data_IF_297834233626
#
_entry.id   IF_297834233626
#
_cell.length_a   1.000
_cell.length_b   1.000
_cell.length_c   1.000
_cell.angle_alpha   90.00
_cell.angle_beta   90.00
_cell.angle_gamma   90.00
#
_symmetry.space_group_name_H-M   'P 1'
#
loop_
_entity.id
_entity.type
_entity.pdbx_description
1 polymer ?
#
# COMPACT_ATOMS: atom_id res chain seq x y z
N UNK A 1 21.88 -7.58 -19.20
CA UNK A 1 21.13 -7.23 -20.78
C UNK A 1 19.51 -6.72 -20.26
N UNK A 2 19.57 -5.61 -21.46
CA UNK A 2 18.16 -4.93 -21.04
C UNK A 2 17.41 -5.67 -21.16
N UNK A 3 16.19 -5.86 -20.15
CA UNK A 3 14.93 -7.04 -20.50
C UNK A 3 13.76 -5.92 -20.68
N UNK A 4 12.72 -6.84 -21.44
CA UNK A 4 11.15 -6.07 -22.26
C UNK A 4 10.27 -6.64 -21.00
N UNK A 5 9.26 -5.79 -20.93
CA UNK A 5 8.12 -6.42 -20.02
C UNK A 5 7.28 -6.42 -21.35
N UNK A 6 6.16 -7.51 -21.09
CA UNK A 6 5.24 -7.30 -22.04
C UNK A 6 4.22 -5.67 -22.26
N UNK A 7 4.24 -5.77 -23.57
CA UNK A 7 2.89 -5.09 -24.31
C UNK A 7 1.63 -4.82 -23.42
N UNK A 8 1.39 -4.24 -22.94
CA UNK A 8 -0.16 -3.90 -22.29
C UNK A 8 0.61 -3.99 -20.69
N UNK A 9 1.49 -4.34 -20.25
CA UNK A 9 2.31 -4.23 -18.69
C UNK A 9 1.53 -3.24 -18.31
N UNK A 10 1.23 -2.87 -16.89
CA UNK A 10 0.82 -1.18 -16.11
C UNK A 10 1.45 -0.84 -15.34
N UNK A 11 2.38 0.11 -15.48
CA UNK A 11 3.33 0.86 -14.51
C UNK A 11 2.69 1.94 -14.23
N UNK A 12 2.50 2.09 -12.72
CA UNK A 12 2.18 3.08 -12.48
C UNK A 12 3.09 3.58 -10.64
N UNK A 13 2.46 4.58 -10.24
CA UNK A 13 3.47 5.01 -8.59
C UNK A 13 2.17 4.77 -8.06
N UNK A 14 1.94 4.79 -6.65
CA UNK A 14 1.57 4.82 -5.23
C UNK A 14 1.31 5.76 -4.58
N UNK A 15 -0.03 6.25 -3.77
CA UNK A 15 0.19 6.82 -2.40
C UNK A 15 -0.99 6.85 -1.88
N UNK A 16 -1.00 7.02 -0.58
CA UNK A 16 -1.91 7.25 0.33
C UNK A 16 -2.64 8.70 0.94
N UNK A 17 -4.11 8.67 0.60
CA UNK A 17 -4.60 9.63 1.04
C UNK A 17 -4.13 10.53 2.84
N UNK A 18 -4.39 9.75 3.32
CA UNK A 18 -3.53 9.99 4.93
C UNK A 18 -2.60 10.41 5.20
N UNK A 19 -1.66 10.21 4.05
CA UNK A 19 0.44 10.14 3.96
C UNK A 19 0.41 11.48 3.54
N UNK A 20 -0.36 11.59 2.71
CA UNK A 20 -0.37 12.89 1.66
C UNK A 20 -1.38 14.19 1.82
N UNK A 21 -2.72 14.04 2.27
CA UNK A 21 -3.28 14.86 2.66
C UNK A 21 -3.31 15.41 3.98
N UNK A 22 -3.49 16.55 4.49
CA UNK A 22 -3.69 17.36 5.57
C UNK A 22 -4.74 16.99 5.89
N UNK A 23 -4.36 16.00 7.57
CA UNK A 23 -5.12 15.11 8.28
C UNK A 23 -6.35 15.79 8.67
N UNK A 24 -7.59 15.07 8.58
CA UNK A 24 -9.10 15.67 8.77
C UNK A 24 -9.59 15.06 10.07
N UNK A 25 -9.95 14.33 10.12
CA UNK A 25 -10.92 13.72 11.64
C UNK A 25 -10.66 12.21 10.99
N UNK A 26 -9.51 11.60 11.14
CA UNK A 26 -9.07 10.33 11.53
C UNK A 26 -8.05 10.13 12.56
N UNK A 27 -8.05 8.52 12.71
CA UNK A 27 -7.48 8.09 13.78
C UNK A 27 -5.51 8.14 14.22
N UNK A 28 -5.39 8.87 12.96
CA UNK A 28 -4.04 8.82 12.67
C UNK A 28 -3.48 10.64 13.19
N UNK A 29 -4.84 11.46 13.08
CA UNK A 29 -4.35 12.90 13.32
C UNK A 29 -4.00 13.08 15.08
N UNK A 30 -2.84 13.77 14.79
CA UNK A 30 -2.32 14.05 15.48
C UNK A 30 -1.45 13.20 16.54
N UNK A 31 -1.18 12.32 16.13
CA UNK A 31 -0.59 10.92 16.43
C UNK A 31 0.88 11.29 16.25
N UNK A 32 1.97 11.29 17.12
CA UNK A 32 3.46 11.94 17.23
C UNK A 32 3.84 10.58 16.50
N UNK A 33 5.10 10.93 15.12
CA UNK A 33 5.97 10.55 15.20
C UNK A 33 6.81 10.15 15.83
N UNK A 34 8.05 9.29 15.43
CA UNK A 34 8.90 8.64 15.88
C UNK A 34 10.41 9.42 15.99
N UNK A 35 10.21 10.93 15.19
CA UNK A 35 10.76 11.30 14.51
C UNK A 35 10.20 13.07 15.64
N UNK A 36 8.81 13.01 15.84
CA UNK A 36 8.64 14.21 16.92
C UNK A 36 7.84 14.86 16.50
N UNK A 37 7.44 14.75 15.03
CA UNK A 37 6.84 15.54 14.12
C UNK A 37 4.86 14.82 14.56
N UNK A 38 4.06 15.85 14.13
CA UNK A 38 2.36 15.43 14.18
C UNK A 38 2.00 15.17 12.68
N UNK A 39 1.45 14.08 12.75
CA UNK A 39 1.02 13.27 12.12
C UNK A 39 -0.62 14.40 11.77
N UNK A 40 -0.35 15.43 11.06
CA UNK A 40 -0.95 16.41 11.33
C UNK A 40 -0.87 16.97 9.30
N UNK A 41 0.14 17.65 9.29
CA UNK A 41 0.23 18.34 8.05
C UNK A 41 1.06 17.55 7.71
N UNK A 42 0.96 16.97 6.20
CA UNK A 42 1.64 15.65 5.50
C UNK A 42 1.94 16.11 4.84
N UNK A 43 1.87 16.70 3.48
CA UNK A 43 2.07 17.53 1.65
C UNK A 43 1.28 18.16 1.67
N UNK A 44 0.07 18.63 1.82
CA UNK A 44 -0.66 19.50 1.16
C UNK A 44 -1.07 19.17 -0.33
N UNK A 45 -0.77 17.60 -0.43
CA UNK A 45 -1.66 17.02 -1.70
C UNK A 45 -3.12 18.03 -2.50
N UNK A 46 -3.84 18.14 -1.26
CA UNK A 46 -4.91 18.54 -1.50
C UNK A 46 -5.38 20.26 -2.39
N UNK A 47 -3.82 20.88 -2.07
CA UNK A 47 -3.57 22.04 -2.64
C UNK A 47 -2.48 22.34 -3.73
N UNK A 48 -1.94 21.30 -4.11
CA UNK A 48 -1.16 21.06 -4.83
C UNK A 48 -1.56 20.05 -6.17
N UNK A 49 -2.74 19.56 -6.09
CA UNK A 49 -3.19 18.33 -6.71
C UNK A 49 -2.62 18.63 -8.55
N UNK A 50 -2.73 19.96 -9.00
CA UNK A 50 -2.51 20.42 -10.27
C UNK A 50 -0.58 20.01 -10.77
N UNK A 51 -0.23 20.08 -9.64
CA UNK A 51 0.96 20.08 -9.61
C UNK A 51 1.25 18.69 -9.40
N UNK A 52 0.87 17.68 -8.96
CA UNK A 52 0.79 16.04 -8.48
C UNK A 52 0.43 15.52 -9.34
N UNK A 53 -0.93 16.18 -10.36
CA UNK A 53 -1.09 15.51 -11.31
C UNK A 53 0.19 15.41 -12.24
N UNK A 54 0.86 16.56 -13.05
CA UNK A 54 1.36 16.50 -13.88
C UNK A 54 3.27 15.46 -13.09
N UNK A 55 3.32 15.30 -11.79
CA UNK A 55 4.32 14.49 -11.56
C UNK A 55 3.69 12.69 -11.83
N UNK A 56 2.62 12.59 -11.32
CA UNK A 56 1.87 11.17 -11.79
C UNK A 56 1.93 11.26 -13.28
N UNK A 57 1.62 12.07 -14.50
CA UNK A 57 1.47 11.87 -15.33
C UNK A 57 2.94 11.46 -15.94
N UNK A 58 3.85 12.04 -15.47
CA UNK A 58 5.16 11.88 -16.11
C UNK A 58 5.72 10.57 -15.27
N UNK A 59 5.46 10.14 -14.45
CA UNK A 59 6.07 9.09 -13.94
C UNK A 59 5.62 7.60 -14.67
N UNK A 60 4.29 7.97 -15.31
CA UNK A 60 3.70 6.53 -15.58
C UNK A 60 2.36 6.75 -15.89
N UNK A 61 1.73 5.31 -16.53
CA UNK A 61 0.08 4.83 -17.07
C UNK A 61 -0.77 4.94 -15.86
N UNK A 62 -0.29 4.66 -15.14
CA UNK A 62 -1.06 4.23 -13.78
C UNK A 62 -0.54 4.81 -12.84
N UNK A 63 -1.82 4.93 -11.64
CA UNK A 63 -1.90 5.98 -10.20
C UNK A 63 -2.71 5.09 -9.33
N UNK A 64 -2.26 4.35 -7.99
CA UNK A 64 -2.89 3.86 -7.18
C UNK A 64 -3.24 4.66 -6.01
N UNK A 65 -4.49 5.01 -5.44
CA UNK A 65 -4.73 6.19 -4.58
C UNK A 65 -5.51 5.22 -3.66
N UNK A 66 -5.89 6.18 -2.86
CA UNK A 66 -6.79 6.23 -1.75
C UNK A 66 -7.93 7.54 -1.61
N UNK A 67 -8.76 7.83 -1.00
CA UNK A 67 -8.89 8.70 -0.73
C UNK A 67 -9.43 9.05 1.02
N UNK A 68 -9.13 10.07 1.72
CA UNK A 68 -9.64 9.76 3.06
C UNK A 68 -11.06 10.20 3.16
N UNK A 69 -11.54 9.09 4.11
CA UNK A 69 -12.91 8.23 4.03
C UNK A 69 -13.50 9.86 5.47
N UNK A 70 -12.38 10.19 5.89
CA UNK A 70 -13.30 11.25 6.74
C UNK A 70 -13.33 12.27 6.73
N UNK A 71 -12.99 12.73 5.37
CA UNK A 71 -13.07 14.05 4.47
C UNK A 71 -14.59 13.76 4.00
N UNK A 72 -14.56 12.86 2.87
CA UNK A 72 -15.56 12.09 2.51
C UNK A 72 -17.37 12.22 3.01
N UNK A 73 -17.46 11.16 4.42
CA UNK A 73 -18.08 10.94 5.24
C UNK A 73 -17.95 11.18 6.59
N UNK A 74 -18.49 11.89 7.24
CA UNK A 74 -18.73 12.57 8.53
C UNK A 74 -19.56 11.97 9.95
N UNK A 75 -20.58 11.23 9.29
CA UNK A 75 -21.00 10.02 10.28
C UNK A 75 -21.65 8.65 9.31
N UNK A 76 -21.48 7.87 10.40
CA UNK A 76 -22.18 6.86 9.82
C UNK A 76 -23.81 6.69 8.89
N UNK A 77 -23.52 6.07 7.57
CA UNK A 77 -25.01 6.22 6.70
C UNK A 77 -24.79 7.84 6.26
N UNK A 78 -24.03 8.68 6.83
CA UNK A 78 -23.95 10.12 6.55
C UNK A 78 -23.97 10.16 4.67
N UNK A 79 -24.39 11.70 3.69
CA UNK A 79 -24.19 11.55 2.49
C UNK A 79 -22.17 12.17 2.29
N UNK A 80 -21.71 12.13 1.10
CA UNK A 80 -20.60 12.73 0.75
C UNK A 80 -20.71 14.03 0.94
N UNK A 81 -19.94 14.55 1.84
CA UNK A 81 -19.60 16.14 1.67
C UNK A 81 -19.58 16.38 -0.07
N UNK A 82 -20.33 17.20 -0.20
CA UNK A 82 -20.22 17.68 -2.00
C UNK A 82 -19.09 18.51 -2.45
N UNK A 83 -18.73 19.15 -1.86
CA UNK A 83 -17.06 20.32 -1.65
C UNK A 83 -16.05 19.16 -2.21
N UNK A 84 -15.55 17.92 -0.69
CA UNK A 84 -14.65 17.24 -0.96
C UNK A 84 -15.08 15.95 -2.08
N UNK A 85 -16.11 15.80 -2.77
CA UNK A 85 -16.35 15.21 -3.97
C UNK A 85 -16.39 15.86 -4.81
N UNK A 86 -16.38 16.86 -5.34
CA UNK A 86 -15.67 17.83 -6.15
C UNK A 86 -14.62 18.07 -6.61
N UNK A 87 -14.11 18.06 -5.89
CA UNK A 87 -12.12 18.18 -5.27
C UNK A 87 -11.56 17.07 -6.00
N UNK A 88 -12.05 15.92 -5.53
CA UNK A 88 -11.70 14.29 -6.07
C UNK A 88 -12.28 14.36 -7.44
N UNK A 89 -13.73 14.97 -7.64
CA UNK A 89 -13.59 14.54 -9.29
C UNK A 89 -12.32 14.90 -10.10
N UNK A 90 -12.46 16.40 -10.00
CA UNK A 90 -11.85 17.03 -10.83
C UNK A 90 -9.94 16.15 -10.99
N UNK A 91 -9.83 15.83 -9.73
CA UNK A 91 -8.35 15.56 -9.80
C UNK A 91 -8.91 14.16 -10.49
N UNK A 92 -9.74 13.19 -10.39
CA UNK A 92 -9.90 12.01 -11.17
C UNK A 92 -9.88 12.34 -12.98
N UNK A 93 -10.77 13.18 -12.99
CA UNK A 93 -10.84 13.53 -14.68
C UNK A 93 -9.60 13.96 -14.89
N UNK A 94 -8.75 14.71 -14.60
CA UNK A 94 -7.01 15.20 -14.96
C UNK A 94 -6.85 14.30 -15.11
N UNK A 95 -6.60 12.93 -13.90
CA UNK A 95 -6.31 11.68 -14.30
C UNK A 95 -6.56 10.82 -15.80
N UNK A 96 -7.69 10.67 -15.71
CA UNK A 96 -8.82 10.09 -16.99
C UNK A 96 -8.35 10.94 -18.26
N UNK A 97 -8.74 12.35 -18.03
CA UNK A 97 -8.58 12.85 -19.98
C UNK A 97 -6.87 12.23 -20.55
N UNK A 98 -5.98 12.15 -19.18
CA UNK A 98 -4.30 11.89 -19.76
C UNK A 98 -4.21 10.35 -20.23
N UNK A 99 -5.19 9.90 -19.77
CA UNK A 99 -5.34 7.94 -20.12
C UNK A 99 -4.56 7.64 -18.75
N UNK A 100 -4.50 7.86 -17.61
CA UNK A 100 -3.84 7.03 -16.41
C UNK A 100 -4.97 6.28 -16.15
N UNK A 101 -4.59 4.80 -15.95
CA UNK A 101 -5.09 3.81 -15.44
C UNK A 101 -5.25 4.79 -13.57
N UNK A 102 -6.39 4.27 -13.13
CA UNK A 102 -6.83 4.65 -11.99
C UNK A 102 -6.93 3.38 -10.81
N UNK A 103 -6.37 2.49 -10.32
CA UNK A 103 -6.79 2.24 -8.55
C UNK A 103 -7.14 2.56 -7.95
N UNK A 104 -8.71 2.68 -7.33
CA UNK A 104 -9.04 3.09 -6.20
C UNK A 104 -9.10 2.22 -5.15
N UNK A 105 -8.18 2.63 -4.05
CA UNK A 105 -8.17 1.55 -2.60
C UNK A 105 -9.40 2.17 -1.85
N UNK A 106 -10.49 1.67 -1.50
CA UNK A 106 -10.99 1.92 -0.48
C UNK A 106 -10.94 2.10 1.19
N UNK A 107 -9.89 1.34 1.54
CA UNK A 107 -9.21 1.18 2.57
C UNK A 107 -7.50 1.07 2.90
N UNK A 108 -6.99 2.28 3.29
CA UNK A 108 -5.63 2.71 3.78
C UNK A 108 -5.12 2.86 4.60
N UNK A 109 -5.41 2.15 5.91
CA UNK A 109 -5.12 2.28 7.30
C UNK A 109 -5.67 3.38 8.15
N UNK A 110 -6.18 4.47 7.34
CA UNK A 110 -7.07 5.12 8.43
C UNK A 110 -8.85 4.96 7.70
N UNK A 111 -9.21 5.73 9.36
CA UNK A 111 -10.57 5.45 9.45
C UNK A 111 -11.10 6.36 10.32
N UNK A 112 -12.14 7.41 9.69
CA UNK A 112 -12.97 8.29 10.32
C UNK A 112 -12.89 7.87 11.84
N UNK A 113 -12.97 8.70 12.77
CA UNK A 113 -12.76 9.07 14.44
C UNK A 113 -14.32 8.40 15.08
N UNK A 114 -15.28 8.72 14.10
CA UNK A 114 -16.52 8.43 14.71
C UNK A 114 -16.49 6.98 14.33
N UNK A 115 -16.10 6.45 13.47
CA UNK A 115 -16.24 4.74 13.17
C UNK A 115 -15.15 4.39 14.09
N UNK A 116 -13.92 4.72 14.45
CA UNK A 116 -13.37 4.23 15.31
C UNK A 116 -13.93 4.01 16.88
N UNK A 117 -14.49 5.39 16.86
CA UNK A 117 -15.12 5.31 18.59
C UNK A 117 -16.22 4.14 18.81
N UNK A 118 -16.93 3.75 17.27
CA UNK A 118 -18.09 3.06 17.72
C UNK A 118 -17.32 1.38 18.05
N UNK A 119 -16.02 1.32 17.85
CA UNK A 119 -15.35 0.06 17.93
C UNK A 119 -14.78 -0.37 16.32
N UNK A 120 -14.68 0.39 15.54
CA UNK A 120 -14.29 -0.17 13.97
C UNK A 120 -14.89 -1.57 13.79
N UNK A 121 -13.90 -2.17 13.04
CA UNK A 121 -13.85 -3.41 12.61
C UNK A 121 -13.68 -4.61 14.15
N UNK A 122 -13.83 -4.55 14.79
CA UNK A 122 -13.83 -4.99 15.72
C UNK A 122 -15.61 -5.45 16.70
N UNK A 123 -16.33 -4.51 15.83
CA UNK A 123 -17.43 -5.12 15.86
C UNK A 123 -17.89 -5.44 14.38
N UNK A 124 -19.37 -6.25 14.40
CA UNK A 124 -19.92 -6.88 13.16
C UNK A 124 -20.65 -5.48 12.27
N UNK A 125 -20.97 -4.45 12.87
CA UNK A 125 -22.22 -3.22 12.34
C UNK A 125 -20.95 -2.21 12.08
N UNK A 126 -19.80 -3.21 11.82
CA UNK A 126 -18.68 -2.11 10.72
C UNK A 126 -19.13 -2.17 9.31
N UNK A 127 -19.28 -3.63 9.16
CA UNK A 127 -19.33 -4.20 7.88
C UNK A 127 -20.60 -3.68 6.96
N UNK A 128 -21.76 -3.57 7.68
CA UNK A 128 -22.50 -2.62 6.51
C UNK A 128 -22.14 -1.24 6.08
N UNK A 129 -21.85 -0.52 7.15
CA UNK A 129 -20.80 0.73 7.27
C UNK A 129 -20.05 0.97 6.60
N UNK A 130 -19.22 -0.22 6.65
CA UNK A 130 -17.98 0.25 4.96
C UNK A 130 -18.98 -0.16 3.87
N UNK A 131 -19.53 -1.09 3.97
CA UNK A 131 -20.33 -0.98 2.52
C UNK A 131 -21.02 -0.02 1.92
N UNK A 132 -21.52 0.90 3.11
CA UNK A 132 -22.63 2.00 2.48
C UNK A 132 -21.25 2.91 2.08
N UNK A 133 -20.34 3.15 2.84
CA UNK A 133 -19.12 3.88 2.27
C UNK A 133 -18.53 3.58 0.85
N UNK A 134 -18.93 2.30 0.78
CA UNK A 134 -17.83 1.31 -0.80
C UNK A 134 -19.32 1.86 -1.49
N UNK A 135 -20.43 1.88 -1.39
CA UNK A 135 -21.35 2.08 -2.26
C UNK A 135 -21.74 3.57 -3.10
N UNK A 136 -21.38 4.66 -1.64
CA UNK A 136 -20.94 5.56 -1.89
C UNK A 136 -19.78 6.64 -3.19
N UNK A 137 -18.59 4.97 -2.85
CA UNK A 137 -17.54 5.64 -3.99
C UNK A 137 -17.61 5.42 -5.16
N UNK A 138 -18.22 4.14 -5.13
CA UNK A 138 -18.75 3.53 -6.46
C UNK A 138 -19.59 4.49 -7.48
N UNK A 139 -20.94 4.63 -6.19
CA UNK A 139 -21.48 5.94 -7.24
C UNK A 139 -21.37 7.56 -7.57
N UNK A 140 -20.12 7.98 -6.81
CA UNK A 140 -19.38 9.18 -7.01
C UNK A 140 -17.87 9.20 -7.97
N UNK A 141 -17.54 8.14 -7.85
CA UNK A 141 -16.48 7.41 -8.87
C UNK A 141 -16.19 6.42 -9.36
N UNK A 142 -16.76 5.50 -9.57
CA UNK A 142 -16.81 4.11 -9.99
C UNK A 142 -16.68 4.06 -11.25
N UNK A 143 -16.79 5.61 -12.09
CA UNK A 143 -16.70 6.00 -13.84
C UNK A 143 -15.61 5.80 -13.80
N UNK A 144 -14.70 6.27 -13.12
CA UNK A 144 -13.22 6.79 -13.17
C UNK A 144 -12.22 5.86 -12.81
N UNK A 145 -12.42 4.56 -11.67
CA UNK A 145 -11.55 3.83 -11.56
C UNK A 145 -11.35 2.78 -12.82
N UNK A 146 -10.55 2.48 -13.18
CA UNK A 146 -10.24 1.45 -13.99
C UNK A 146 -10.01 -0.52 -13.18
N UNK A 147 -9.38 0.05 -12.01
CA UNK A 147 -9.29 -1.24 -10.88
C UNK A 147 -9.75 -0.86 -9.54
N UNK A 148 -10.19 -1.96 -8.54
CA UNK A 148 -10.18 -1.43 -7.38
C UNK A 148 -9.53 -2.28 -6.60
N UNK A 149 -9.04 -1.95 -5.00
CA UNK A 149 -8.30 -2.17 -3.98
C UNK A 149 -9.42 -2.03 -3.08
N UNK A 150 -9.67 -3.58 -2.27
CA UNK A 150 -10.75 -3.43 -1.35
C UNK A 150 -10.10 -2.91 -0.16
N UNK A 151 -8.88 -3.34 0.54
CA UNK A 151 -8.16 -3.33 1.54
C UNK A 151 -6.40 -3.08 1.41
N UNK A 152 -6.09 -1.83 1.55
CA UNK A 152 -4.47 -2.25 1.35
C UNK A 152 -4.17 -2.93 2.82
N UNK A 153 -3.38 -4.12 2.47
CA UNK A 153 -2.50 -4.64 3.62
C UNK A 153 -3.00 -4.85 4.70
N UNK A 154 -4.54 -5.08 4.98
CA UNK A 154 -5.42 -5.85 5.94
C UNK A 154 -4.61 -6.77 7.18
N UNK A 155 -3.79 -7.69 6.67
CA UNK A 155 -3.04 -8.66 8.01
C UNK A 155 -1.96 -7.50 8.20
N UNK A 156 -1.15 -6.83 7.44
CA UNK A 156 -0.28 -5.46 8.13
C UNK A 156 -1.11 -4.17 9.28
N UNK A 157 -2.31 -4.06 8.88
CA UNK A 157 -3.38 -3.06 9.52
C UNK A 157 -3.56 -3.90 10.64
N UNK A 158 -4.46 -4.87 10.93
CA UNK A 158 -4.55 -5.83 12.15
C UNK A 158 -3.61 -6.22 13.00
N UNK A 159 -2.59 -6.60 12.12
CA UNK A 159 -1.08 -6.86 13.41
C UNK A 159 -0.71 -5.41 13.95
N UNK A 160 -0.36 -5.21 13.46
CA UNK A 160 0.19 -3.65 14.39
C UNK A 160 -1.05 -2.83 15.00
N UNK A 161 -2.30 -2.58 14.54
CA UNK A 161 -3.12 -2.20 15.08
C UNK A 161 -3.51 -2.89 16.80
N UNK A 162 -3.63 -3.83 16.41
CA UNK A 162 -4.67 -5.27 17.34
C UNK A 162 -3.74 -6.16 18.34
N UNK A 163 -2.39 -6.67 17.47
CA UNK A 163 -1.46 -7.44 17.84
C UNK A 163 -0.47 -7.25 18.78
N UNK A 164 0.27 -6.18 17.97
CA UNK A 164 1.63 -5.24 18.66
C UNK A 164 1.18 -3.78 19.30
N UNK A 165 0.00 -3.52 18.54
CA UNK A 165 -0.28 -2.12 19.19
C UNK A 165 0.73 -0.86 18.78
N UNK A 166 0.95 -0.51 17.61
CA UNK A 166 1.97 0.35 17.10
C UNK A 166 1.04 1.15 16.37
N UNK A 167 -0.15 1.09 15.43
CA UNK A 167 -1.01 1.57 14.71
C UNK A 167 -2.04 2.22 16.02
N UNK A 168 -2.78 3.29 15.95
CA UNK A 168 -4.04 3.14 16.48
C UNK A 168 -5.25 2.14 16.09
N UNK A 169 -5.68 1.73 16.79
CA UNK A 169 -6.35 1.82 17.71
C UNK A 169 -5.14 1.40 19.09
N UNK A 170 -4.19 0.61 18.82
CA UNK A 170 -3.20 0.54 19.83
C UNK A 170 -3.47 -0.69 20.74
N UNK A 171 -4.50 -1.73 20.33
CA UNK A 171 -4.76 -2.73 21.08
C UNK A 171 -3.97 -3.76 20.97
N UNK A 172 -3.51 -4.59 21.89
CA UNK A 172 -2.73 -6.03 22.42
C UNK A 172 -3.42 -7.31 22.77
N UNK A 173 -4.46 -7.50 22.03
CA UNK A 173 -5.34 -8.19 21.98
C UNK A 173 -5.54 -9.50 20.70
N UNK A 174 -5.10 -10.89 20.73
CA UNK A 174 -4.82 -12.00 20.11
C UNK A 174 -6.34 -12.40 19.71
N UNK A 175 -7.23 -12.62 20.47
CA UNK A 175 -8.93 -12.54 20.13
C UNK A 175 -9.46 -10.95 19.32
N UNK A 176 -8.91 -9.72 19.66
CA UNK A 176 -9.71 -8.79 18.71
C UNK A 176 -8.92 -9.18 17.63
N UNK A 177 -7.91 -9.65 16.97
CA UNK A 177 -7.37 -9.94 15.89
C UNK A 177 -8.02 -10.45 15.21
N UNK A 178 -8.87 -11.70 15.34
CA UNK A 178 -9.36 -12.99 15.28
C UNK A 178 -10.84 -12.46 14.45
N UNK A 179 -11.30 -10.94 15.70
CA UNK A 179 -12.64 -10.53 15.21
C UNK A 179 -12.96 -9.74 14.45
N UNK A 180 -11.36 -8.58 14.44
CA UNK A 180 -11.63 -8.03 13.09
C UNK A 180 -11.38 -8.42 11.88
N UNK A 181 -10.15 -9.51 11.49
CA UNK A 181 -9.81 -10.26 10.41
C UNK A 181 -11.06 -11.04 9.86
N UNK A 182 -11.91 -11.13 10.67
CA UNK A 182 -13.36 -12.25 10.55
C UNK A 182 -14.49 -10.95 9.61
N UNK A 183 -14.40 -9.92 10.63
CA UNK A 183 -15.32 -8.72 10.01
C UNK A 183 -14.70 -8.12 8.78
N UNK A 184 -13.46 -7.88 8.71
CA UNK A 184 -12.66 -7.36 7.83
C UNK A 184 -12.73 -8.57 6.17
N UNK A 185 -12.70 -9.55 6.64
CA UNK A 185 -13.15 -10.79 5.48
C UNK A 185 -14.43 -10.54 5.02
N UNK A 186 -15.45 -10.51 5.69
CA UNK A 186 -16.90 -10.21 5.17
C UNK A 186 -17.05 -9.11 4.71
N UNK A 187 -16.68 -7.92 4.70
CA UNK A 187 -16.38 -6.69 4.49
C UNK A 187 -15.87 -6.60 2.92
N UNK A 188 -14.90 -6.82 3.08
CA UNK A 188 -14.57 -7.72 1.25
C UNK A 188 -15.11 -8.23 0.63
N UNK A 189 -15.80 -9.77 0.98
CA UNK A 189 -16.57 -10.26 0.24
C UNK A 189 -17.77 -9.28 -0.22
N UNK A 190 -17.98 -8.99 0.73
CA UNK A 190 -19.89 -7.81 -0.25
C UNK A 190 -19.34 -6.75 -0.43
N UNK A 191 -18.32 -6.31 -0.48
CA UNK A 191 -17.31 -5.16 -1.45
C UNK A 191 -17.49 -5.60 -2.67
N UNK A 192 -16.89 -6.83 -2.94
CA UNK A 192 -16.35 -7.31 -3.95
C UNK A 192 -17.69 -7.53 -5.21
N UNK A 193 -19.10 -8.16 -3.97
CA UNK A 193 -19.99 -8.64 -5.03
C UNK A 193 -20.83 -7.21 -5.32
N UNK A 194 -20.65 -5.88 -4.73
CA UNK A 194 -21.08 -4.67 -4.59
C UNK A 194 -20.41 -3.95 -6.35
N UNK A 195 -19.06 -4.15 -6.05
CA UNK A 195 -18.40 -3.55 -7.22
C UNK A 195 -18.59 -4.12 -8.46
N UNK A 196 -18.72 -5.61 -8.80
CA UNK A 196 -18.72 -6.84 -9.38
C UNK A 196 -20.05 -6.46 -10.18
N UNK A 197 -21.23 -6.33 -9.22
CA UNK A 197 -22.75 -5.56 -9.74
C UNK A 197 -22.62 -4.17 -10.58
N UNK A 198 -21.32 -3.31 -9.95
CA UNK A 198 -22.16 -2.46 -10.53
C UNK A 198 -20.97 -2.34 -11.83
N UNK A 199 -19.66 -3.02 -12.01
CA UNK A 199 -18.67 -2.69 -13.13
C UNK A 199 -18.03 -4.08 -12.97
N UNK A 200 -18.73 -5.34 -14.04
CA UNK A 200 -18.32 -6.25 -13.74
C UNK A 200 -17.07 -6.90 -14.66
N UNK A 201 -16.72 -5.58 -15.62
CA UNK A 201 -15.34 -6.22 -16.25
C UNK A 201 -14.43 -4.92 -15.81
N UNK A 202 -14.47 -4.11 -14.39
CA UNK A 202 -13.46 -4.08 -13.87
C UNK A 202 -12.66 -4.79 -12.68
N UNK A 203 -11.37 -4.75 -12.76
CA UNK A 203 -10.66 -5.67 -11.72
C UNK A 203 -10.71 -5.05 -10.42
N UNK A 204 -11.30 -6.37 -9.46
CA UNK A 204 -11.38 -6.34 -7.93
C UNK A 204 -10.15 -7.51 -7.62
N UNK A 205 -9.28 -6.35 -6.60
CA UNK A 205 -8.46 -7.12 -5.39
C UNK A 205 -7.89 -6.59 -4.57
N UNK A 206 -7.24 -7.44 -3.49
CA UNK A 206 -7.00 -6.82 -2.35
C UNK A 206 -5.23 -7.00 -2.01
N UNK A 207 -4.49 -5.98 -1.55
CA UNK A 207 -3.01 -5.45 -1.39
C UNK A 207 -2.85 -6.39 -0.28
N UNK A 208 -1.82 -7.68 -0.51
CA UNK A 208 -1.07 -7.94 0.76
C UNK A 208 0.18 -7.80 1.06
N UNK A 209 0.25 -7.00 2.43
CA UNK A 209 1.42 -7.13 2.96
C UNK A 209 2.72 -8.46 2.74
N UNK A 210 3.69 -8.06 2.38
CA UNK A 210 4.62 -9.42 2.62
C UNK A 210 5.68 -8.94 2.59
N UNK A 211 6.72 -9.89 3.51
CA UNK A 211 8.08 -9.92 3.68
C UNK A 211 8.57 -11.35 3.42
N UNK A 212 10.22 -11.41 3.23
CA UNK A 212 10.56 -12.95 3.37
C UNK A 212 10.83 -12.80 5.06
N UNK A 213 10.48 -13.86 5.80
CA UNK A 213 10.30 -13.78 7.24
C UNK A 213 11.75 -14.84 7.32
N UNK A 214 12.90 -14.89 7.82
CA UNK A 214 13.95 -15.52 7.75
C UNK A 214 14.40 -15.96 9.50
N UNK A 215 13.88 -16.72 10.31
CA UNK A 215 15.26 -17.07 11.38
C UNK A 215 16.68 -16.84 11.37
N UNK A 216 16.90 -16.06 12.18
CA UNK A 216 18.32 -16.03 12.18
C UNK A 216 19.12 -16.67 13.17
N UNK A 217 18.38 -17.79 14.05
CA UNK A 217 18.81 -19.22 14.74
C UNK A 217 17.70 -20.00 15.41
N UNK A 218 18.53 -21.30 15.60
CA UNK A 218 17.40 -22.34 15.80
C UNK A 218 15.91 -21.66 16.52
N UNK A 219 16.13 -20.73 17.47
CA UNK A 219 15.54 -20.41 18.77
C UNK A 219 14.27 -19.60 17.94
N UNK A 220 14.72 -19.05 16.81
CA UNK A 220 13.63 -18.30 16.28
C UNK A 220 12.83 -19.18 15.71
N UNK A 221 12.81 -20.21 15.50
CA UNK A 221 11.80 -21.33 14.90
C UNK A 221 10.18 -20.78 14.81
N UNK A 222 9.73 -20.47 16.39
CA UNK A 222 8.27 -20.20 16.64
C UNK A 222 8.31 -18.96 16.02
N UNK A 223 8.70 -18.23 15.91
CA UNK A 223 8.61 -16.59 15.40
C UNK A 223 8.60 -16.81 13.66
N UNK A 224 9.50 -17.70 12.81
CA UNK A 224 9.21 -18.07 11.21
C UNK A 224 7.78 -18.60 11.28
N UNK A 225 7.91 -19.98 12.06
CA UNK A 225 6.40 -20.31 11.62
C UNK A 225 5.30 -19.21 11.96
N UNK A 226 4.92 -18.76 13.17
CA UNK A 226 3.98 -18.02 13.55
C UNK A 226 3.90 -16.76 12.22
N UNK A 227 4.71 -15.94 11.45
CA UNK A 227 5.02 -15.23 10.18
C UNK A 227 4.33 -16.05 9.21
N UNK A 228 5.21 -17.37 8.82
CA UNK A 228 4.68 -17.60 7.85
C UNK A 228 3.79 -18.26 7.43
N UNK A 229 3.45 -19.12 8.67
CA UNK A 229 2.01 -20.13 8.72
C UNK A 229 0.88 -18.81 9.58
N UNK A 230 1.01 -18.11 10.34
CA UNK A 230 -0.45 -17.52 10.77
C UNK A 230 -0.17 -16.10 9.78
N UNK A 231 0.71 -15.15 9.82
CA UNK A 231 0.32 -14.10 9.17
C UNK A 231 0.54 -14.50 7.56
N UNK A 232 1.32 -14.38 7.09
CA UNK A 232 1.70 -14.83 5.75
C UNK A 232 0.57 -16.01 5.17
N UNK A 233 0.37 -17.02 6.07
CA UNK A 233 -0.62 -17.91 5.64
C UNK A 233 -2.42 -17.64 6.21
N UNK A 234 -2.64 -18.13 7.30
CA UNK A 234 -4.14 -18.31 7.80
C UNK A 234 -4.71 -16.69 7.16
N UNK A 235 -3.95 -15.78 7.76
CA UNK A 235 -4.53 -13.80 8.00
C UNK A 235 -4.97 -13.61 6.41
N UNK A 236 -3.60 -13.50 5.59
CA UNK A 236 -3.62 -13.74 4.37
C UNK A 236 -5.03 -14.50 3.38
N UNK A 237 -4.91 -15.65 3.37
CA UNK A 237 -6.01 -16.57 3.32
C UNK A 237 -7.35 -15.86 3.22
N UNK A 238 -7.84 -15.53 4.32
CA UNK A 238 -8.72 -14.65 4.66
C UNK A 238 -9.38 -14.09 3.23
N UNK A 239 -8.45 -13.28 2.68
CA UNK A 239 -9.28 -12.08 1.43
C UNK A 239 -9.09 -12.74 -0.21
N UNK A 240 -8.77 -13.84 -0.08
CA UNK A 240 -8.76 -14.72 -1.26
C UNK A 240 -9.88 -15.20 -2.05
N UNK A 241 -10.68 -15.01 -1.25
CA UNK A 241 -12.20 -16.24 -2.30
C UNK A 241 -13.04 -15.28 -3.06
N UNK A 242 -12.70 -13.86 -2.86
CA UNK A 242 -13.41 -12.92 -3.80
C UNK A 242 -12.42 -11.85 -4.00
N UNK A 243 -11.66 -12.47 -5.53
CA UNK A 243 -10.74 -11.59 -6.18
C UNK A 243 -10.52 -11.65 -7.35
N UNK A 244 -10.23 -10.63 -8.32
CA UNK A 244 -9.74 -10.90 -9.84
C UNK A 244 -8.33 -10.78 -10.25
N UNK A 245 -7.54 -10.90 -8.92
CA UNK A 245 -6.36 -10.21 -9.12
C UNK A 245 -5.37 -10.53 -7.39
N UNK A 246 -4.51 -10.79 -7.12
CA UNK A 246 -3.24 -10.65 -5.50
C UNK A 246 -2.87 -9.38 -6.24
N UNK A 247 -2.75 -8.35 -5.10
CA UNK A 247 -1.91 -7.36 -4.97
C UNK A 247 -0.84 -7.97 -3.81
N UNK A 248 0.16 -7.33 -4.02
CA UNK A 248 1.39 -7.58 -3.11
C UNK A 248 2.17 -5.99 -3.05
N UNK A 249 2.43 -6.21 -1.38
CA UNK A 249 3.27 -5.20 -1.13
C UNK A 249 4.65 -5.67 -0.43
N UNK A 250 5.76 -5.24 -1.03
CA UNK A 250 7.03 -6.44 -1.02
C UNK A 250 8.15 -5.35 -0.41
N UNK A 251 8.74 -5.30 0.20
CA UNK A 251 9.74 -4.21 0.59
C UNK A 251 11.64 -5.16 1.11
N UNK A 252 11.43 -6.30 1.80
CA UNK A 252 12.79 -6.53 1.70
C UNK A 252 12.81 -7.81 2.64
N UNK A 253 13.61 -8.53 3.78
CA UNK A 253 13.70 -9.36 4.50
C UNK A 253 13.55 -8.97 5.83
N UNK A 254 13.18 -9.49 6.77
CA UNK A 254 12.66 -9.73 8.60
C UNK A 254 13.29 -10.47 8.58
N UNK A 255 14.37 -10.46 9.67
CA UNK A 255 15.37 -11.66 10.10
C UNK A 255 14.48 -12.07 11.41
N UNK A 256 14.33 -12.74 11.58
CA UNK A 256 13.57 -13.10 13.10
C UNK A 256 14.78 -13.76 14.26
N UNK A 257 14.26 -13.21 15.64
CA UNK A 257 14.96 -13.52 16.78
C UNK A 257 13.84 -14.18 17.53
N UNK A 258 14.24 -15.50 18.60
CA UNK A 258 13.36 -15.80 19.73
C UNK A 258 12.09 -14.27 20.25
N UNK A 259 11.40 -14.64 20.18
CA UNK A 259 9.89 -13.76 20.91
C UNK A 259 10.62 -13.16 21.89
N UNK A 260 9.80 -11.78 22.06
CA UNK A 260 8.70 -10.94 21.39
C UNK A 260 8.90 -10.64 20.05
N UNK A 261 7.89 -10.26 19.27
CA UNK A 261 8.17 -10.08 17.90
C UNK A 261 7.99 -8.50 18.05
N UNK A 262 8.83 -7.41 18.90
CA UNK A 262 8.42 -6.65 19.03
C UNK A 262 9.56 -5.21 18.44
N UNK A 263 10.30 -5.78 17.67
CA UNK A 263 11.04 -4.73 17.06
C UNK A 263 11.06 -4.61 15.25
N UNK A 264 10.68 -3.61 15.39
CA UNK A 264 10.96 -3.84 13.58
C UNK A 264 12.55 -3.31 13.44
N UNK A 265 13.03 -3.98 12.95
CA UNK A 265 14.47 -3.98 13.26
C UNK A 265 14.88 -2.51 12.56
N UNK A 266 15.86 -2.06 13.56
CA UNK A 266 16.43 -0.93 13.40
C UNK A 266 17.68 -0.93 12.59
N UNK A 267 18.08 -0.01 11.12
CA UNK A 267 19.44 0.04 10.29
C UNK A 267 20.47 -0.09 11.29
N UNK A 268 20.73 0.62 12.30
CA UNK A 268 22.07 0.02 13.30
C UNK A 268 21.93 -1.37 13.86
N UNK A 269 20.61 -2.11 13.74
CA UNK A 269 21.26 -3.31 13.94
C UNK A 269 21.38 -4.36 12.54
N UNK A 270 20.78 -4.28 11.55
CA UNK A 270 20.81 -4.38 10.23
C UNK A 270 22.30 -4.09 9.91
N UNK A 271 23.05 -2.85 9.95
CA UNK A 271 24.16 -2.78 9.90
C UNK A 271 25.40 -3.52 11.02
N UNK A 272 25.09 -4.14 12.24
CA UNK A 272 25.62 -4.98 12.56
C UNK A 272 25.96 -6.17 12.13
N UNK A 273 24.90 -6.79 11.38
CA UNK A 273 24.76 -7.75 10.98
C UNK A 273 25.29 -8.29 9.49
N UNK A 274 26.12 -6.75 9.06
CA UNK A 274 26.99 -6.42 7.40
C UNK A 274 26.22 -6.80 6.24
N UNK A 275 24.66 -6.89 6.45
CA UNK A 275 23.81 -7.59 5.50
C UNK A 275 23.54 -5.83 4.81
N UNK A 276 23.30 -5.82 3.66
CA UNK A 276 22.69 -4.51 2.67
C UNK A 276 21.26 -4.44 3.06
N UNK A 277 21.10 -3.09 3.40
CA UNK A 277 19.53 -2.35 4.39
C UNK A 277 19.22 -1.10 3.37
N UNK A 278 18.12 -0.57 3.61
CA UNK A 278 17.83 0.64 3.30
C UNK A 278 17.19 1.04 5.28
N UNK A 279 16.56 2.26 4.96
CA UNK A 279 16.43 2.74 6.54
C UNK A 279 15.46 1.80 7.14
N UNK A 280 14.52 0.75 6.73
CA UNK A 280 13.84 0.08 7.51
C UNK A 280 14.25 -1.35 7.43
N UNK A 281 14.49 -2.06 6.49
CA UNK A 281 14.00 -3.64 6.30
C UNK A 281 16.01 -3.78 5.24
N UNK A 282 16.52 -5.13 5.61
CA UNK A 282 17.16 -5.85 4.84
C UNK A 282 16.66 -5.82 3.07
N UNK A 283 17.64 -5.41 2.51
CA UNK A 283 17.48 -5.19 1.08
C UNK A 283 17.63 -6.70 0.51
N UNK A 284 16.59 -6.87 -0.41
CA UNK A 284 16.44 -8.50 -0.50
C UNK A 284 15.51 -8.87 -1.68
N UNK A 285 16.49 -8.32 -2.84
CA UNK A 285 15.29 -8.52 -4.39
C UNK A 285 15.24 -9.86 -4.23
N UNK A 286 16.09 -10.94 -4.54
CA UNK A 286 15.37 -12.50 -4.72
C UNK A 286 14.02 -12.90 -4.00
N UNK A 287 13.66 -12.15 -2.99
CA UNK A 287 12.64 -12.21 -1.51
C UNK A 287 11.31 -12.57 -2.59
N UNK A 288 11.22 -11.11 -3.18
CA UNK A 288 9.99 -10.41 -4.23
C UNK A 288 9.52 -12.14 -4.86
N UNK A 289 10.81 -12.49 -5.92
CA UNK A 289 10.30 -13.70 -6.63
C UNK A 289 10.28 -15.15 -5.78
N UNK A 290 10.33 -15.36 -4.62
CA UNK A 290 10.16 -16.34 -3.75
C UNK A 290 8.54 -15.69 -2.97
N UNK A 291 8.08 -14.60 -3.13
CA UNK A 291 6.18 -14.04 -2.64
C UNK A 291 5.43 -14.55 -3.95
N UNK A 292 6.03 -14.26 -4.79
CA UNK A 292 5.69 -14.33 -6.08
C UNK A 292 4.97 -15.74 -6.30
N UNK A 293 6.23 -16.69 -6.77
CA UNK A 293 6.03 -17.47 -6.49
C UNK A 293 5.10 -18.69 -5.88
N UNK A 294 5.44 -18.48 -4.93
CA UNK A 294 4.27 -18.89 -3.87
C UNK A 294 2.92 -18.16 -3.49
N UNK A 295 2.82 -17.01 -4.06
CA UNK A 295 1.15 -17.05 -4.17
C UNK A 295 0.53 -17.16 -5.57
N UNK A 296 1.61 -17.45 -6.42
CA UNK A 296 1.02 -18.01 -7.72
C UNK A 296 0.94 -19.46 -7.71
N UNK A 297 1.36 -20.13 -6.82
CA UNK A 297 0.88 -21.65 -6.29
C UNK A 297 -0.12 -21.91 -5.02
N UNK A 298 -0.34 -20.77 -4.63
CA UNK A 298 -1.35 -21.01 -3.64
C UNK A 298 -2.96 -20.28 -4.16
N UNK A 299 -2.56 -19.43 -5.09
CA UNK A 299 -4.04 -18.72 -5.57
C UNK A 299 -4.62 -18.65 -6.76
N UNK A 300 -3.55 -18.71 -7.92
CA UNK A 300 -3.31 -18.92 -9.42
C UNK A 300 -4.31 -17.75 -9.84
N UNK A 301 -4.28 -16.84 -9.07
CA UNK A 301 -4.56 -15.39 -9.56
C UNK A 301 -3.58 -14.70 -10.76
N UNK A 302 -3.97 -13.55 -11.65
CA UNK A 302 -3.17 -12.82 -11.81
C UNK A 302 -2.27 -12.12 -10.30
N UNK A 303 -1.09 -11.91 -10.61
CA UNK A 303 -0.35 -10.78 -9.45
C UNK A 303 -0.34 -9.25 -10.10
N UNK A 304 -0.66 -8.55 -8.76
CA UNK A 304 0.28 -6.89 -9.41
C UNK A 304 0.76 -6.82 -8.23
N UNK A 305 1.94 -5.87 -8.19
CA UNK A 305 2.75 -5.41 -7.32
C UNK A 305 2.06 -4.29 -6.90
N UNK A 306 1.11 -4.28 -6.22
CA UNK A 306 0.74 -2.90 -5.74
C UNK A 306 1.57 -1.60 -4.77
N UNK A 307 2.73 -2.33 -4.16
CA UNK A 307 3.37 -1.60 -3.94
C UNK A 307 4.95 -2.23 -3.81
N UNK A 308 5.63 -1.70 -3.85
CA UNK A 308 7.78 -2.25 -3.79
C UNK A 308 8.78 -0.38 -3.95
N UNK A 309 9.32 -0.29 -3.11
CA UNK A 309 9.79 0.56 -2.98
C UNK A 309 11.20 0.63 -2.34
N UNK A 310 12.14 1.35 -1.92
CA UNK A 310 13.53 1.51 -0.65
C UNK A 310 13.04 2.63 -0.13
N UNK A 311 13.50 2.27 1.41
CA UNK A 311 13.72 3.61 2.07
C UNK A 311 15.13 4.03 2.15
N UNK A 312 15.38 5.42 1.47
CA UNK A 312 16.90 5.56 1.03
C UNK A 312 16.82 7.12 0.98
N UNK A 313 17.56 7.90 1.41
CA UNK A 313 18.14 8.89 1.03
C UNK A 313 19.25 9.14 -0.58
N UNK A 314 19.20 7.88 -0.21
CA UNK A 314 20.34 7.38 -1.51
C UNK A 314 19.77 7.06 -2.51
N UNK A 315 19.87 7.93 -3.36
CA UNK A 315 19.04 8.05 -4.50
C UNK A 315 19.63 6.62 -5.74
N UNK A 316 21.11 6.67 -5.81
CA UNK A 316 21.58 5.94 -6.97
C UNK A 316 20.96 4.57 -5.99
N UNK A 317 21.36 4.36 -5.01
CA UNK A 317 20.71 3.15 -4.33
C UNK A 317 19.21 2.67 -4.73
N UNK A 318 18.45 3.71 -4.53
CA UNK A 318 17.19 3.71 -5.27
C UNK A 318 16.65 3.08 -6.41
N UNK A 319 17.52 3.84 -7.63
CA UNK A 319 17.86 3.36 -8.99
C UNK A 319 18.38 1.53 -8.83
N UNK A 320 19.29 1.34 -8.18
CA UNK A 320 19.69 -0.23 -8.33
C UNK A 320 18.59 -1.06 -8.04
N UNK A 321 17.82 -0.52 -6.81
CA UNK A 321 16.75 -1.49 -6.45
C UNK A 321 15.51 -1.50 -7.13
N UNK A 322 14.76 -0.65 -7.71
CA UNK A 322 13.91 -0.60 -9.01
C UNK A 322 14.47 -1.57 -9.96
N UNK A 323 16.01 -1.64 -10.77
CA UNK A 323 16.37 -2.06 -11.50
C UNK A 323 16.72 -4.07 -11.07
N UNK A 324 17.19 -3.79 -9.59
CA UNK A 324 16.93 -5.39 -9.52
C UNK A 324 15.89 -6.04 -9.37
N UNK A 325 14.79 -5.59 -8.23
CA UNK A 325 13.42 -5.80 -8.30
C UNK A 325 12.92 -6.64 -9.86
N UNK A 326 12.87 -5.42 -10.44
CA UNK A 326 12.61 -5.84 -11.68
C UNK A 326 13.09 -6.97 -12.32
N UNK A 327 13.94 -7.25 -12.43
CA UNK A 327 14.36 -8.19 -12.87
C UNK A 327 14.21 -9.04 -12.77
N UNK A 328 14.34 -9.72 -11.07
CA UNK A 328 13.70 -10.89 -10.56
C UNK A 328 11.95 -11.16 -10.71
N UNK A 329 11.39 -10.03 -11.05
CA UNK A 329 10.05 -9.85 -11.16
C UNK A 329 9.70 -10.28 -12.96
N UNK A 330 10.38 -10.03 -13.98
CA UNK A 330 10.37 -10.26 -15.14
C UNK A 330 11.34 -11.84 -15.56
N UNK A 331 12.10 -12.82 -14.76
CA UNK A 331 12.47 -14.08 -14.41
C UNK A 331 10.74 -14.77 -14.11
N UNK A 332 9.92 -14.50 -12.86
CA UNK A 332 8.71 -14.48 -12.47
C UNK A 332 7.96 -14.85 -13.98
N UNK A 333 7.87 -13.98 -14.76
CA UNK A 333 7.16 -13.98 -15.66
C UNK A 333 7.58 -14.89 -16.60
N UNK A 334 9.38 -15.14 -16.97
CA UNK A 334 9.68 -15.94 -17.99
C UNK A 334 8.88 -17.08 -17.54
N UNK A 335 8.80 -17.68 -16.06
CA UNK A 335 8.25 -18.71 -15.47
C UNK A 335 6.65 -19.48 -16.23
N UNK A 336 6.11 -18.10 -16.51
CA UNK A 336 4.87 -18.32 -17.02
C UNK A 336 3.82 -17.98 -16.13
N UNK A 337 4.27 -17.05 -14.77
CA UNK A 337 3.69 -16.73 -13.81
C UNK A 337 3.15 -14.82 -14.61
N UNK A 338 1.54 -15.08 -14.41
CA UNK A 338 0.64 -13.91 -15.05
C UNK A 338 0.50 -12.98 -13.86
N UNK A 339 2.24 -11.88 -14.09
CA UNK A 339 2.35 -10.48 -13.42
C UNK A 339 1.80 -9.54 -14.18
N UNK A 340 0.69 -8.34 -14.20
CA UNK A 340 0.01 -7.62 -14.94
C UNK A 340 0.59 -5.88 -14.89
N UNK A 341 1.05 -5.84 -13.36
CA UNK A 341 1.09 -4.47 -12.97
C UNK A 341 2.14 -4.37 -11.60
N UNK A 342 3.05 -2.77 -11.78
CA UNK A 342 3.70 -2.81 -11.05
C UNK A 342 3.45 -0.95 -10.74
N UNK A 343 3.62 -1.07 -9.59
CA UNK A 343 3.32 0.25 -8.34
C UNK A 343 4.11 0.54 -8.06
N UNK A 344 5.06 1.74 -7.89
CA UNK A 344 6.28 2.08 -7.14
C UNK A 344 5.73 2.64 -5.98
N UNK A 345 5.66 2.64 -4.79
CA UNK A 345 5.47 3.23 -3.87
C UNK A 345 7.07 4.09 -3.29
N UNK A 346 6.99 5.25 -3.12
CA UNK A 346 5.70 6.50 -3.38
C UNK A 346 6.33 7.32 -4.63
N UNK A 347 4.97 7.92 -5.31
CA UNK A 347 5.27 8.91 -5.82
C UNK A 347 6.33 10.15 -5.50
N UNK A 348 5.66 10.58 -4.26
CA UNK A 348 6.83 11.55 -3.61
C UNK A 348 6.81 11.52 -2.18
N UNK A 349 7.87 11.29 -1.49
CA UNK A 349 8.03 11.53 -0.08
C UNK A 349 7.05 12.05 0.62
N UNK A 350 6.60 11.55 1.55
CA UNK A 350 5.55 11.50 2.69
C UNK A 350 5.50 11.33 3.68
N UNK A 351 4.30 11.20 4.42
CA UNK A 351 4.52 11.20 6.12
C UNK A 351 4.43 9.77 6.46
N UNK A 352 5.55 9.07 6.96
CA UNK A 352 5.68 7.54 6.93
C UNK A 352 4.94 6.83 8.32
N UNK A 353 3.76 7.29 8.07
CA UNK A 353 2.53 6.76 9.85
C UNK A 353 3.47 6.97 10.56
N UNK A 354 3.93 5.94 12.11
CA UNK A 354 4.05 6.55 12.84
C UNK A 354 5.85 6.42 12.72
N UNK A 355 6.13 6.22 11.73
CA UNK A 355 7.49 6.71 11.78
C UNK A 355 8.33 8.04 11.29
N UNK A 356 7.17 8.58 10.23
CA UNK A 356 7.56 10.01 10.29
C UNK A 356 7.95 10.67 8.72
N UNK A 357 8.27 12.13 8.85
CA UNK A 357 8.67 12.56 7.09
C UNK A 357 9.90 12.05 7.23
N UNK A 358 10.92 11.10 7.48
CA UNK A 358 12.57 11.28 7.70
C UNK A 358 12.49 10.32 6.58
N UNK A 359 11.74 9.32 6.65
CA UNK A 359 11.33 8.04 5.79
C UNK A 359 11.49 8.06 5.01
N UNK A 360 12.16 8.06 3.41
CA UNK A 360 12.19 8.53 2.06
C UNK A 360 11.66 7.52 1.04
N UNK A 361 10.49 7.15 0.76
CA UNK A 361 10.35 6.78 -0.43
C UNK A 361 10.43 6.83 -2.01
N UNK A 362 9.56 8.51 -2.07
CA UNK A 362 9.56 9.01 -3.37
C UNK A 362 10.41 8.84 -4.29
N UNK A 363 9.83 9.13 -5.14
CA UNK A 363 10.51 9.62 -6.74
C UNK A 363 10.90 10.79 -6.70
N UNK A 364 9.85 11.96 -5.96
CA UNK A 364 10.27 12.75 -5.81
C UNK A 364 10.37 13.20 -4.51
N UNK A 365 11.55 14.00 -4.46
CA UNK A 365 11.54 14.82 -3.44
C UNK A 365 10.80 16.03 -2.59
N UNK A 366 9.77 15.71 -1.23
CA UNK A 366 9.06 16.43 -0.91
C UNK A 366 10.12 17.70 0.46
N UNK A 367 10.05 18.61 0.35
CA UNK A 367 10.60 19.21 0.90
C UNK A 367 9.37 19.84 2.30
N UNK A 368 9.27 19.47 3.17
CA UNK A 368 8.33 19.43 4.45
C UNK A 368 7.88 20.84 5.07
N UNK A 369 8.99 22.01 4.69
CA UNK A 369 8.54 22.84 4.87
C UNK A 369 7.90 24.13 3.92
N UNK A 370 8.37 23.99 2.40
CA UNK A 370 7.88 24.15 1.80
C UNK A 370 6.63 23.37 0.83
N UNK A 371 6.62 22.54 1.59
CA UNK A 371 5.60 21.07 0.43
C UNK A 371 6.16 21.36 -1.12
N UNK A 372 7.08 21.80 -1.19
CA UNK A 372 8.07 21.93 -2.76
C UNK A 372 7.92 20.40 -3.21
N UNK A 373 7.80 19.89 -4.35
CA UNK A 373 8.16 18.87 -5.62
C UNK A 373 9.30 18.85 -5.86
N UNK A 374 11.00 18.29 -6.24
CA UNK A 374 11.47 18.21 -6.75
C UNK A 374 12.02 16.80 -7.35
N UNK A 375 12.24 16.10 -8.38
CA UNK A 375 12.68 14.78 -9.23
C UNK A 375 13.84 14.48 -8.63
N UNK A 376 14.10 13.06 -8.29
CA UNK A 376 15.14 12.77 -8.05
C UNK A 376 15.56 12.02 -9.37
N UNK A 377 16.65 11.47 -9.60
CA UNK A 377 17.39 10.48 -10.54
C UNK A 377 16.63 9.44 -10.90
N UNK A 378 16.06 8.86 -9.46
CA UNK A 378 15.14 7.49 -10.09
C UNK A 378 13.84 7.89 -10.45
N UNK A 379 13.17 9.22 -10.87
CA UNK A 379 11.57 9.17 -11.35
C UNK A 379 12.07 9.55 -12.38
N UNK A 380 13.36 10.13 -13.07
CA UNK A 380 13.57 9.77 -14.60
C UNK A 380 13.73 8.48 -14.80
N UNK A 381 14.58 7.42 -14.31
CA UNK A 381 15.12 6.20 -14.37
C UNK A 381 13.37 5.38 -14.91
N UNK A 382 12.65 5.21 -13.85
CA UNK A 382 11.56 4.69 -13.78
C UNK A 382 10.87 5.11 -14.93
N UNK A 383 10.66 6.49 -14.85
CA UNK A 383 9.53 7.10 -15.76
C UNK A 383 10.29 6.52 -17.31
N UNK A 384 11.50 6.31 -17.32
CA UNK A 384 11.97 5.88 -18.75
C UNK A 384 11.58 4.40 -19.08
N UNK A 385 11.67 3.52 -17.78
CA UNK A 385 10.95 2.23 -18.11
C UNK A 385 9.25 2.17 -18.77
N UNK A 386 8.76 2.95 -17.68
CA UNK A 386 7.52 3.32 -17.90
C UNK A 386 6.81 3.26 -19.10
N UNK A 387 7.56 3.95 -19.83
CA UNK A 387 7.45 4.94 -21.30
C UNK A 387 7.78 3.76 -22.11
N UNK A 388 8.98 2.57 -22.18
CA UNK A 388 9.31 2.16 -22.96
C UNK A 388 9.35 0.54 -22.70
N UNK A 389 9.16 0.19 -21.90
CA UNK A 389 8.55 -1.10 -21.68
C UNK A 389 10.38 -1.89 -21.10
N UNK A 390 11.24 -1.75 -20.98
CA UNK A 390 12.42 -1.85 -20.85
C UNK A 390 12.99 -1.45 -19.90
N UNK A 391 13.61 -2.28 -18.90
CA UNK A 391 14.64 -1.86 -17.38
C UNK A 391 16.57 -1.88 -18.66
N UNK A 392 16.91 -0.83 -18.41
CA UNK A 392 18.44 -0.78 -18.80
C UNK A 392 19.15 -1.61 -18.08
N UNK A 393 20.16 -1.73 -18.38
CA UNK A 393 21.15 -2.71 -17.68
C UNK A 393 21.98 -2.13 -16.64
#
# INVERSE_FOLDING_TARGET
>A
MAIRFPDGFIWGTSTAAAQIETAFDHQWKGVQSRTGEYFQRTTDHEKRRGEDLEIICSLGKAYRMSMDWSRLQRSAYGEFHPEVVQEYREFLEGLKARGIHIMLVLHHFAEPLWFTREGGFTRATAIPVFVDFCRKMVRYFGEYASSWNTFNEPGGYIMMGYFLGIFPPYQKNFFTVLRVLGNMSKAHEAVYDLLKEAYPDKPVGISKHTMVYERESALGWFAEQFSNRFYLGYITDQFHRKADFVGMSYYGRVPLKPMPISEIDTPGRLAKRGVRHDDMWEYYPQGIGTIIRRFHERYGLPIWITENGLCTNDDAFRVESIRDYLHVIHQCMEEGIDIRAYFHWTAWDNFEWFLGPQYRFGLYNTDFQTMERTPKGSAAYFSAIARTNRVPD
#
